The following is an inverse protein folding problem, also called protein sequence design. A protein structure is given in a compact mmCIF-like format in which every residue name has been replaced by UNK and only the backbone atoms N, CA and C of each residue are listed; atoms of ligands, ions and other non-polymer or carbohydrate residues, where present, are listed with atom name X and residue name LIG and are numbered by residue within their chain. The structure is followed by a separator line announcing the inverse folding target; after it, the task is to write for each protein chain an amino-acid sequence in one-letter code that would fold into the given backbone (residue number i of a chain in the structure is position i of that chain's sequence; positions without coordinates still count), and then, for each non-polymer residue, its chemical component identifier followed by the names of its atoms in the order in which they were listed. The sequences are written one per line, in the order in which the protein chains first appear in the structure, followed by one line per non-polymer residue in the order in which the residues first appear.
data_IF_056766985773
#
_entry.id   IF_056766985773
#
_cell.length_a   1.000
_cell.length_b   1.000
_cell.length_c   1.000
_cell.angle_alpha   90.00
_cell.angle_beta   90.00
_cell.angle_gamma   90.00
#
_symmetry.space_group_name_H-M   'P 1'
#
loop_
_entity.id
_entity.type
_entity.pdbx_description
1 polymer ?
#
# COMPACT_ATOMS: atom_id res chain seq x y z
N UNK A 1 -20.24 -23.18 22.41
CA UNK A 1 -19.16 -22.72 21.18
C UNK A 1 -18.33 -22.11 21.91
N UNK A 2 -16.79 -22.52 22.75
CA UNK A 2 -15.71 -21.63 22.89
C UNK A 2 -14.66 -21.27 21.78
N UNK A 3 -13.96 -20.01 21.61
CA UNK A 3 -13.47 -19.47 20.91
C UNK A 3 -12.15 -19.57 21.40
N UNK A 4 -10.96 -19.79 21.14
CA UNK A 4 -9.97 -19.56 20.72
C UNK A 4 -8.90 -18.78 20.58
N UNK A 5 -8.29 -17.92 21.43
CA UNK A 5 -7.40 -16.67 20.73
C UNK A 5 -6.18 -17.57 20.30
N UNK A 6 -5.57 -17.40 19.11
CA UNK A 6 -4.50 -17.47 18.14
C UNK A 6 -3.40 -16.63 18.33
N UNK A 7 -3.76 -15.81 19.10
CA UNK A 7 -2.83 -14.26 18.50
C UNK A 7 -3.30 -13.84 20.15
N UNK A 8 -2.39 -12.58 20.20
CA UNK A 8 -2.46 -11.24 20.95
C UNK A 8 -3.45 -10.27 20.70
N UNK A 9 -3.56 -9.48 21.20
CA UNK A 9 -4.34 -8.40 20.33
C UNK A 9 -3.46 -7.53 20.03
N UNK A 10 -4.01 -6.76 18.57
CA UNK A 10 -3.66 -5.84 18.32
C UNK A 10 -3.76 -4.32 19.41
N UNK A 11 -2.20 -4.04 19.42
CA UNK A 11 -1.89 -2.79 19.59
C UNK A 11 -1.90 -1.52 18.53
N UNK A 12 -2.81 -0.86 18.66
CA UNK A 12 -3.29 0.24 17.42
C UNK A 12 -2.23 1.46 17.69
N UNK A 13 -2.15 1.81 18.51
CA UNK A 13 -0.94 3.00 19.13
C UNK A 13 0.13 2.53 18.69
N UNK A 14 0.82 1.10 19.12
CA UNK A 14 2.22 0.73 18.61
C UNK A 14 2.11 0.52 17.32
N UNK A 15 0.97 0.28 16.33
CA UNK A 15 0.80 -0.11 14.74
C UNK A 15 0.80 1.41 13.93
N UNK A 16 0.51 2.71 14.88
CA UNK A 16 1.02 4.00 14.18
C UNK A 16 1.93 4.34 14.64
N UNK A 17 2.62 3.97 15.44
CA UNK A 17 3.70 4.20 15.27
C UNK A 17 5.00 4.02 14.61
N UNK A 18 4.74 2.39 14.35
CA UNK A 18 5.48 1.55 13.28
C UNK A 18 6.28 2.51 11.83
N UNK A 19 5.86 3.22 11.50
CA UNK A 19 6.11 3.76 9.75
C UNK A 19 5.29 4.87 9.96
N UNK A 20 5.76 6.01 10.80
CA UNK A 20 5.63 7.61 10.73
C UNK A 20 6.20 8.13 9.38
N UNK A 21 5.24 8.99 8.98
CA UNK A 21 6.33 9.98 8.06
C UNK A 21 6.92 11.13 8.86
N UNK A 22 7.68 11.55 8.57
CA UNK A 22 8.12 13.33 8.38
C UNK A 22 7.34 14.24 8.15
N UNK A 23 7.35 15.64 8.83
CA UNK A 23 6.57 16.63 8.41
C UNK A 23 6.40 16.68 7.04
N UNK A 24 7.80 16.87 6.51
CA UNK A 24 7.99 16.78 4.90
C UNK A 24 7.07 15.80 4.06
N UNK A 25 7.30 14.66 4.39
CA UNK A 25 7.32 13.35 3.76
C UNK A 25 5.43 14.05 3.55
N UNK A 26 4.32 13.92 4.91
CA UNK A 26 3.80 14.18 5.40
C UNK A 26 3.26 15.00 4.37
N UNK A 27 3.34 16.30 4.17
CA UNK A 27 3.04 17.54 3.57
C UNK A 27 3.24 16.96 1.91
N UNK A 28 4.07 16.43 1.58
CA UNK A 28 4.37 15.62 -0.20
C UNK A 28 2.93 15.03 -0.39
N UNK A 29 2.93 13.72 0.62
CA UNK A 29 1.51 13.35 0.10
C UNK A 29 0.45 14.26 0.60
N UNK A 30 0.06 15.24 1.20
CA UNK A 30 -0.85 15.67 1.41
C UNK A 30 -0.98 16.54 0.02
N UNK A 31 0.03 17.35 -0.57
CA UNK A 31 0.00 17.68 -2.05
C UNK A 31 -0.43 16.49 -2.85
N UNK A 32 -0.25 15.46 -3.06
CA UNK A 32 -0.54 14.52 -3.68
C UNK A 32 -1.65 14.22 -3.83
N UNK A 33 -2.49 14.12 -2.52
CA UNK A 33 -3.47 13.89 -2.47
C UNK A 33 -4.68 14.64 -2.83
N UNK A 34 -3.83 16.10 -2.55
CA UNK A 34 -5.12 17.22 -3.15
C UNK A 34 -5.18 17.22 -5.09
N UNK A 35 -3.33 17.16 -5.49
CA UNK A 35 -3.90 16.68 -6.73
C UNK A 35 -4.40 15.38 -7.51
N UNK A 36 -4.55 14.79 -6.88
CA UNK A 36 -5.94 13.33 -6.83
C UNK A 36 -7.01 14.06 -7.19
N UNK A 37 -7.37 14.57 -5.96
CA UNK A 37 -8.78 15.47 -5.66
C UNK A 37 -9.27 15.68 -6.77
N UNK A 38 -8.42 16.80 -6.66
CA UNK A 38 -8.40 17.76 -8.34
C UNK A 38 -8.54 17.53 -9.80
N UNK A 39 -8.21 16.36 -9.81
CA UNK A 39 -8.36 15.36 -11.16
C UNK A 39 -9.53 14.14 -10.92
N UNK A 40 -10.17 14.15 -10.02
CA UNK A 40 -11.26 13.10 -9.67
C UNK A 40 -12.58 14.33 -9.73
N UNK A 41 -12.20 15.50 -9.84
CA UNK A 41 -13.53 16.91 -9.59
C UNK A 41 -13.25 17.08 -11.52
N UNK A 42 -12.71 16.97 -11.71
CA UNK A 42 -12.73 17.16 -12.54
C UNK A 42 -11.43 18.69 -13.42
N UNK A 43 -11.18 19.14 -12.56
CA UNK A 43 -10.49 20.51 -11.78
C UNK A 43 -9.24 20.50 -12.65
N UNK A 44 -8.66 19.18 -13.06
CA UNK A 44 -7.27 18.71 -13.72
C UNK A 44 -7.62 17.97 -14.73
N UNK A 45 -7.14 17.94 -16.00
CA UNK A 45 -7.42 17.53 -16.87
C UNK A 45 -6.39 15.92 -16.88
N UNK A 46 -5.64 15.96 -16.07
CA UNK A 46 -4.55 14.71 -16.42
C UNK A 46 -5.09 13.55 -16.34
N UNK A 47 -4.68 12.61 -16.83
CA UNK A 47 -5.14 11.29 -16.66
C UNK A 47 -5.07 10.54 -15.38
N UNK A 48 -5.54 10.40 -14.73
CA UNK A 48 -5.67 9.33 -13.22
C UNK A 48 -5.46 7.78 -13.81
N UNK A 49 -3.82 7.24 -13.38
CA UNK A 49 -3.44 6.00 -13.90
C UNK A 49 -3.22 5.00 -12.71
N UNK A 50 -4.02 4.54 -12.38
CA UNK A 50 -3.95 3.22 -11.35
C UNK A 50 -2.79 1.91 -11.85
N UNK A 51 -1.41 1.86 -11.47
CA UNK A 51 -0.96 0.87 -12.34
C UNK A 51 -0.30 0.12 -11.17
N UNK A 52 0.30 -1.16 -11.28
CA UNK A 52 1.13 -2.09 -10.60
C UNK A 52 0.82 -3.46 -10.75
N UNK A 53 1.62 -4.18 -10.18
CA UNK A 53 1.48 -5.40 -10.21
C UNK A 53 0.19 -6.19 -9.54
N UNK A 54 -0.82 -7.70 -9.85
CA UNK A 54 -1.51 -7.90 -9.49
C UNK A 54 -1.63 -7.85 -8.05
N UNK A 55 0.15 -8.46 -7.12
CA UNK A 55 0.09 -8.58 -5.79
C UNK A 55 1.41 -7.99 -5.61
N UNK A 56 1.49 -7.18 -4.12
CA UNK A 56 3.12 -6.91 -3.49
C UNK A 56 3.52 -8.39 -3.09
N UNK A 57 3.81 -9.46 -3.42
CA UNK A 57 4.17 -10.46 -2.70
C UNK A 57 5.44 -10.42 -2.44
N UNK A 58 6.12 -10.03 -3.18
CA UNK A 58 7.98 -9.56 -3.03
C UNK A 58 8.15 -8.26 -3.40
N UNK A 59 8.65 -8.12 -2.03
CA UNK A 59 8.72 -6.24 -2.07
C UNK A 59 10.37 -5.74 -2.72
N UNK A 60 11.61 -6.27 -2.84
CA UNK A 60 12.60 -5.80 -3.95
C UNK A 60 11.75 -6.12 -4.70
N UNK A 61 10.86 -6.93 -5.75
CA UNK A 61 10.30 -6.59 -7.33
C UNK A 61 9.55 -5.38 -7.21
N UNK A 62 9.02 -5.57 -6.16
CA UNK A 62 7.91 -4.27 -6.19
C UNK A 62 8.80 -2.85 -6.21
N UNK A 63 9.26 -3.02 -5.12
CA UNK A 63 10.47 -1.73 -5.53
C UNK A 63 11.38 -0.94 -6.33
N UNK A 64 11.57 -2.65 -6.68
CA UNK A 64 12.51 -2.13 -8.30
C UNK A 64 11.09 -1.36 -9.20
N UNK A 65 9.90 -1.85 -9.68
CA UNK A 65 9.10 -1.41 -10.43
C UNK A 65 8.33 -0.03 -9.87
N UNK A 66 8.24 0.37 -8.78
CA UNK A 66 7.93 1.99 -8.18
C UNK A 66 8.81 3.08 -8.12
N UNK A 67 10.11 2.49 -8.48
CA UNK A 67 11.51 3.13 -8.41
C UNK A 67 11.53 3.58 -10.09
N UNK A 68 11.47 2.63 -10.71
CA UNK A 68 11.26 2.87 -12.27
C UNK A 68 9.91 3.53 -12.83
N UNK A 69 9.01 3.20 -11.55
CA UNK A 69 7.66 3.76 -12.02
C UNK A 69 7.79 5.91 -12.02
N UNK A 70 8.66 6.04 -10.69
CA UNK A 70 8.36 7.40 -10.13
C UNK A 70 9.44 8.11 -11.51
N UNK A 71 10.41 7.62 -11.92
CA UNK A 71 10.98 8.54 -12.96
C UNK A 71 10.52 8.57 -14.17
N UNK A 72 9.25 7.50 -14.24
CA UNK A 72 8.74 7.86 -15.47
C UNK A 72 7.64 8.40 -15.00
N UNK A 73 6.68 9.13 -14.24
CA UNK A 73 5.49 9.93 -13.65
C UNK A 73 6.75 11.48 -13.86
N UNK A 74 7.63 11.75 -13.59
CA UNK A 74 8.44 12.91 -14.35
C UNK A 74 8.45 13.28 -15.19
N UNK A 75 8.62 12.29 -16.09
CA UNK A 75 8.56 12.28 -17.85
C UNK A 75 7.33 12.64 -18.48
N UNK A 76 5.90 12.25 -17.61
CA UNK A 76 4.86 12.23 -17.81
C UNK A 76 3.85 13.36 -17.47
N UNK A 77 3.71 13.91 -16.32
CA UNK A 77 3.04 14.97 -15.25
C UNK A 77 2.21 15.46 -15.56
N UNK A 78 2.61 15.81 -16.49
CA UNK A 78 1.45 17.15 -17.79
C UNK A 78 0.61 16.41 -18.24
N UNK A 79 0.24 15.16 -17.82
CA UNK A 79 -0.67 14.27 -18.76
C UNK A 79 -1.13 13.32 -17.95
N UNK A 80 -0.06 12.73 -17.22
CA UNK A 80 -0.81 11.39 -16.43
C UNK A 80 -0.18 11.56 -15.13
N UNK A 81 -1.24 11.50 -13.80
CA UNK A 81 -1.16 10.93 -12.54
C UNK A 81 -0.94 9.81 -12.13
N UNK A 82 -0.18 9.01 -11.97
CA UNK A 82 -0.17 7.89 -11.56
C UNK A 82 -0.10 7.21 -10.27
N UNK A 83 -0.78 6.38 -9.56
CA UNK A 83 -0.86 6.09 -8.15
C UNK A 83 -0.59 4.50 -8.39
N UNK A 84 0.43 3.73 -7.93
CA UNK A 84 1.52 2.81 -7.73
C UNK A 84 0.21 1.87 -7.24
N UNK A 85 -0.01 0.88 -7.79
CA UNK A 85 -1.18 -0.01 -7.30
C UNK A 85 -0.32 -1.19 -6.44
N UNK A 86 -0.30 -1.12 -4.76
CA UNK A 86 0.32 -2.40 -4.05
C UNK A 86 -0.57 -2.71 -3.16
N UNK A 87 -0.92 -3.74 -4.00
CA UNK A 87 -1.65 -4.72 -3.43
C UNK A 87 -1.63 -5.90 -2.45
N UNK A 88 -2.07 -5.29 -0.99
CA UNK A 88 -1.70 -6.37 -0.16
C UNK A 88 -2.34 -6.83 0.59
N UNK A 89 -4.01 -7.31 0.13
CA UNK A 89 -4.48 -8.54 -0.11
C UNK A 89 -5.13 -8.66 -1.09
N UNK A 90 -5.81 -10.29 -0.63
CA UNK A 90 -6.40 -10.92 -1.86
C UNK A 90 -7.15 -11.86 -1.50
N UNK A 91 -8.65 -11.54 -2.35
CA UNK A 91 -10.05 -12.20 -1.93
C UNK A 91 -9.89 -13.72 -2.83
N UNK A 92 -10.48 -14.17 -1.82
CA UNK A 92 -10.29 -15.66 -1.80
C UNK A 92 -11.83 -16.33 -2.31
N UNK A 93 -12.26 -16.93 -3.44
CA UNK A 93 -13.50 -17.58 -2.87
C UNK A 93 -13.59 -18.68 -2.34
N UNK A 94 -12.74 -19.42 -1.93
CA UNK A 94 -12.69 -20.89 -1.47
C UNK A 94 -11.83 -20.64 -0.06
N UNK A 95 -11.63 -19.07 0.31
CA UNK A 95 -10.79 -19.37 1.08
C UNK A 95 -9.55 -19.42 1.71
N UNK A 96 -9.03 -20.75 0.78
CA UNK A 96 -7.57 -21.29 0.60
C UNK A 96 -6.56 -20.98 -0.44
N UNK A 97 -5.51 -20.70 -0.41
CA UNK A 97 -4.31 -20.23 -1.22
C UNK A 97 -3.98 -19.14 -0.01
N UNK A 98 -2.70 -18.40 -0.66
CA UNK A 98 -1.95 -17.12 -0.55
C UNK A 98 -3.71 -16.16 -0.83
N UNK A 99 -3.36 -15.44 0.55
CA UNK A 99 -4.49 -14.31 1.15
C UNK A 99 -3.63 -12.91 1.05
N UNK A 100 -2.48 -13.18 0.87
CA UNK A 100 -1.90 -11.52 0.89
C UNK A 100 -0.92 -11.21 1.59
N UNK A 101 0.20 -10.35 1.71
CA UNK A 101 0.95 -9.83 2.68
C UNK A 101 0.28 -9.33 4.35
N UNK A 102 -0.96 -9.48 3.94
CA UNK A 102 -1.21 -8.92 5.78
C UNK A 102 -1.12 -10.47 6.26
N UNK A 103 -1.55 -11.18 5.53
CA UNK A 103 -1.99 -12.30 6.29
C UNK A 103 -0.89 -13.47 6.16
N UNK A 104 -0.35 -13.65 5.15
CA UNK A 104 1.12 -14.31 5.15
C UNK A 104 2.34 -13.65 4.74
N UNK A 105 3.11 -13.39 5.53
CA UNK A 105 4.90 -12.52 5.32
C UNK A 105 5.71 -13.85 4.48
N UNK A 106 5.35 -14.81 5.06
CA UNK A 106 6.15 -16.03 4.06
C UNK A 106 5.04 -17.03 3.41
N UNK A 107 5.15 -17.70 1.92
CA UNK A 107 3.82 -17.96 1.76
C UNK A 107 3.85 -19.68 2.37
N UNK A 108 4.79 -20.00 2.51
CA UNK A 108 4.95 -21.56 3.47
C UNK A 108 4.59 -21.17 4.82
N UNK A 109 4.56 -19.99 5.16
CA UNK A 109 4.56 -19.76 6.66
C UNK A 109 3.12 -20.22 7.63
N UNK A 110 3.02 -19.85 8.59
CA UNK A 110 1.84 -19.46 9.49
C UNK A 110 1.19 -17.90 9.07
N UNK A 111 0.09 -18.01 9.62
CA UNK A 111 -0.33 -16.55 9.06
C UNK A 111 -0.26 -15.65 10.96
N UNK A 112 0.19 -14.74 10.09
CA UNK A 112 0.42 -13.95 11.38
C UNK A 112 0.00 -12.31 11.29
N UNK A 113 -1.35 -11.70 11.74
CA UNK A 113 -1.71 -10.17 11.35
C UNK A 113 -1.16 -9.18 11.87
N UNK A 114 -0.26 -9.73 13.07
CA UNK A 114 0.29 -8.81 14.11
C UNK A 114 1.62 -8.16 13.03
N UNK A 115 2.43 -9.11 12.36
CA UNK A 115 3.60 -9.16 11.23
C UNK A 115 3.12 -8.27 10.24
N UNK A 116 1.86 -9.19 9.65
CA UNK A 116 1.37 -8.72 8.39
C UNK A 116 0.93 -6.85 8.35
N UNK A 117 0.50 -6.34 9.51
CA UNK A 117 0.07 -5.57 9.71
C UNK A 117 1.58 -4.06 9.56
N UNK A 118 2.59 -4.58 10.56
CA UNK A 118 3.94 -3.87 10.42
C UNK A 118 4.15 -4.43 8.96
N UNK A 119 4.06 -5.34 8.08
CA UNK A 119 4.82 -5.55 7.13
C UNK A 119 4.14 -4.62 5.84
N UNK A 120 3.19 -4.25 5.66
CA UNK A 120 2.34 -3.42 5.36
C UNK A 120 2.48 -1.98 5.28
N UNK A 121 2.51 -1.87 6.79
CA UNK A 121 2.75 -0.23 6.97
C UNK A 121 4.29 -0.43 6.56
N UNK A 122 5.36 -1.04 6.85
CA UNK A 122 6.74 -0.79 6.15
C UNK A 122 6.59 -0.39 4.67
N UNK A 123 5.82 -1.40 3.75
CA UNK A 123 5.63 -1.47 2.49
C UNK A 123 5.63 -0.01 1.87
N UNK A 124 4.31 0.73 2.43
CA UNK A 124 3.59 1.61 1.78
C UNK A 124 4.18 3.16 2.67
N UNK A 125 5.27 2.78 3.52
CA UNK A 125 5.89 3.88 3.80
C UNK A 125 7.39 3.97 3.07
N UNK A 126 7.99 2.43 2.41
CA UNK A 126 9.01 3.36 2.06
C UNK A 126 8.19 3.18 0.51
N UNK A 127 7.62 3.19 -0.41
CA UNK A 127 6.94 3.36 -1.42
C UNK A 127 6.94 5.06 -1.23
N UNK A 128 6.01 5.45 -0.72
CA UNK A 128 6.28 6.92 -0.40
C UNK A 128 7.66 7.47 -0.24
N UNK A 129 8.06 6.97 0.95
CA UNK A 129 9.49 7.72 1.88
C UNK A 129 11.03 7.50 0.37
N UNK A 130 11.00 6.89 -0.60
CA UNK A 130 11.98 6.46 -1.75
C UNK A 130 11.57 6.62 -3.06
N UNK A 131 10.23 7.09 -2.83
CA UNK A 131 9.91 7.08 -4.23
C UNK A 131 8.65 8.96 -4.84
N UNK A 132 8.30 9.26 -3.56
CA UNK A 132 7.67 10.31 -3.40
C UNK A 132 5.88 10.08 -3.89
N UNK A 133 5.96 8.70 -4.39
CA UNK A 133 4.64 8.49 -5.03
C UNK A 133 3.60 8.14 -3.94
N UNK A 134 2.47 8.36 -3.97
CA UNK A 134 1.47 8.01 -2.80
C UNK A 134 0.57 6.60 -3.55
N UNK A 135 -0.02 5.41 -2.65
CA UNK A 135 -0.27 4.18 -3.35
C UNK A 135 -1.48 4.17 -3.50
N UNK A 136 -2.11 2.70 -3.95
CA UNK A 136 -3.27 2.80 -4.00
C UNK A 136 -3.44 1.00 -3.53
N UNK A 137 -4.04 0.78 -2.74
CA UNK A 137 -4.27 -0.40 -2.03
C UNK A 137 -5.77 -0.80 -2.00
N UNK A 138 -6.54 -2.18 -2.08
CA UNK A 138 -7.81 -2.61 -1.85
C UNK A 138 -8.26 -2.63 -0.54
N UNK A 139 -9.00 -1.87 -0.12
CA UNK A 139 -9.54 -1.95 0.96
C UNK A 139 -10.62 -3.41 1.12
N UNK A 140 -10.34 -4.75 1.37
CA UNK A 140 -11.17 -5.69 2.06
C UNK A 140 -11.80 -6.03 3.14
N UNK A 141 -11.50 -5.71 3.76
CA UNK A 141 -11.75 -5.52 5.50
C UNK A 141 -12.15 -4.13 5.87
N UNK A 142 -13.38 -3.95 7.05
CA UNK A 142 -14.25 -2.94 7.34
C UNK A 142 -13.24 -2.57 8.51
N UNK A 143 -12.70 -2.78 9.08
CA UNK A 143 -12.13 -3.07 10.22
C UNK A 143 -10.48 -2.73 10.16
#
# INVERSE_FOLDING_TARGET
MSFKALSEKIDFELVKELSKLTPEQAAMKAARDKELHDIIEGKDDRILLVIGPCSAHDEEALMEYVRRLAKLQEQVKDKVFMVPRIYTNKPRTTGDGYKGLLHKQDPTGKSNLIQGIAAVRSLHNRVITETGLTTADEMLYPE
#
